data_IF_800997467787
#
_entry.id   IF_800997467787
#
_cell.length_a   1.000
_cell.length_b   1.000
_cell.length_c   1.000
_cell.angle_alpha   90.00
_cell.angle_beta   90.00
_cell.angle_gamma   90.00
#
_symmetry.space_group_name_H-M   'P 1'
#
loop_
_entity.id
_entity.type
_entity.pdbx_description
1 polymer ?
#
# COMPACT_ATOMS: atom_id res chain seq x y z
N UNK A 1 10.17 -9.43 16.40
CA UNK A 1 10.91 -9.23 15.64
C UNK A 1 11.92 -8.70 16.96
N UNK A 2 13.10 -9.09 17.34
CA UNK A 2 13.54 -8.07 18.19
C UNK A 2 14.26 -7.01 18.15
N UNK A 3 14.47 -6.24 19.05
CA UNK A 3 14.54 -4.71 18.42
C UNK A 3 15.95 -4.07 17.64
N UNK A 4 16.42 -5.03 18.13
CA UNK A 4 18.31 -5.02 17.75
C UNK A 4 18.33 -5.08 16.01
N UNK A 5 17.32 -6.28 15.70
CA UNK A 5 17.53 -6.29 13.93
C UNK A 5 16.73 -5.01 13.00
N UNK A 6 16.18 -4.43 13.48
CA UNK A 6 15.48 -3.35 13.60
C UNK A 6 16.65 -2.04 13.63
N UNK A 7 17.35 -1.79 14.05
CA UNK A 7 18.74 -0.99 14.37
C UNK A 7 19.48 -1.22 13.31
N UNK A 8 19.88 -2.57 12.97
CA UNK A 8 20.69 -3.31 12.10
C UNK A 8 20.33 -2.83 11.15
N UNK A 9 18.92 -2.54 10.29
CA UNK A 9 18.68 -1.83 8.91
C UNK A 9 18.57 -0.81 8.94
N UNK A 10 17.89 -0.21 9.83
CA UNK A 10 18.18 1.26 10.19
C UNK A 10 19.55 2.05 9.84
N UNK A 11 20.55 0.86 10.09
CA UNK A 11 21.86 1.49 10.03
C UNK A 11 22.43 1.35 8.79
N UNK A 12 21.90 0.45 8.12
CA UNK A 12 22.16 -0.27 6.68
C UNK A 12 21.46 1.07 5.70
N UNK A 13 20.43 1.45 5.80
CA UNK A 13 19.81 2.55 5.13
C UNK A 13 20.72 3.91 5.18
N UNK A 14 21.02 4.44 3.54
CA UNK A 14 21.73 5.44 3.77
C UNK A 14 21.22 6.64 4.69
N UNK A 15 21.63 7.47 5.63
CA UNK A 15 20.99 8.50 5.52
C UNK A 15 20.65 9.42 4.50
N UNK A 16 19.75 9.98 4.68
CA UNK A 16 19.24 11.12 3.73
C UNK A 16 20.98 12.40 3.57
N UNK A 17 21.36 12.53 2.60
CA UNK A 17 22.50 13.39 2.29
C UNK A 17 21.98 14.67 2.44
N UNK A 18 22.29 15.53 3.18
CA UNK A 18 22.22 17.10 3.13
C UNK A 18 22.20 17.71 1.74
N UNK A 19 21.66 17.33 0.50
CA UNK A 19 21.63 17.90 -0.75
C UNK A 19 20.58 18.89 -1.02
N UNK A 20 20.86 20.21 -1.07
CA UNK A 20 20.36 21.10 -1.40
C UNK A 20 19.72 21.42 -3.18
N UNK A 21 19.23 20.24 -3.50
CA UNK A 21 18.83 20.49 -4.64
C UNK A 21 16.83 20.36 -4.56
N UNK A 22 16.41 21.31 -4.30
CA UNK A 22 14.71 21.73 -4.87
C UNK A 22 13.55 21.27 -4.91
N UNK A 23 13.85 20.22 -4.13
CA UNK A 23 12.60 19.01 -4.12
C UNK A 23 12.31 19.31 -2.59
N UNK A 24 11.05 19.69 -1.80
CA UNK A 24 10.76 19.79 -0.62
C UNK A 24 10.72 18.24 0.22
N UNK A 25 11.41 18.59 1.06
CA UNK A 25 12.01 16.97 2.03
C UNK A 25 11.28 16.04 2.56
N UNK A 26 9.44 16.71 2.07
CA UNK A 26 8.61 15.66 2.73
C UNK A 26 7.50 15.94 1.35
N UNK A 27 7.59 15.08 0.57
CA UNK A 27 6.61 15.51 -0.44
C UNK A 27 5.48 14.61 -0.50
N UNK A 28 5.31 13.19 -0.13
CA UNK A 28 3.80 12.47 0.23
C UNK A 28 3.90 12.21 1.86
N UNK A 29 2.71 12.34 1.97
CA UNK A 29 2.52 11.68 3.06
C UNK A 29 1.70 10.08 2.60
N UNK A 30 1.77 9.28 3.99
CA UNK A 30 1.70 7.96 3.56
C UNK A 30 0.41 7.21 4.00
N UNK A 31 -0.91 6.81 3.54
CA UNK A 31 -2.06 6.09 4.15
C UNK A 31 -1.68 4.99 3.56
N UNK A 32 -1.39 4.03 5.07
CA UNK A 32 -1.45 2.67 5.59
C UNK A 32 -2.68 2.19 5.75
N UNK A 33 -2.52 1.03 4.70
CA UNK A 33 -3.38 -0.08 5.47
C UNK A 33 -2.86 -1.61 5.48
N UNK A 34 -2.55 -1.53 6.39
CA UNK A 34 -2.45 -3.48 7.11
C UNK A 34 -2.97 -4.45 6.72
N UNK A 35 -2.30 -5.66 6.79
CA UNK A 35 -2.57 -7.01 6.81
C UNK A 35 -3.86 -7.45 7.53
N UNK A 36 -4.37 -8.38 7.02
CA UNK A 36 -5.11 -9.35 8.24
C UNK A 36 -4.56 -9.76 9.66
N UNK A 37 -5.25 -10.66 10.62
CA UNK A 37 -4.30 -10.81 11.35
C UNK A 37 -3.06 -9.83 12.08
N UNK A 38 -3.20 -8.24 11.58
CA UNK A 38 -2.31 -7.55 11.87
C UNK A 38 -3.39 -6.27 12.53
N UNK A 39 -2.39 -5.48 13.66
CA UNK A 39 -3.30 -4.08 14.06
C UNK A 39 -2.04 -2.88 14.20
N UNK A 40 -1.87 -2.05 14.74
CA UNK A 40 -1.50 -1.13 14.93
C UNK A 40 -0.05 -1.16 15.29
N UNK A 41 -0.08 -2.61 16.58
CA UNK A 41 1.27 -2.41 17.23
C UNK A 41 1.94 -3.35 16.69
N UNK A 42 1.95 -4.74 15.65
CA UNK A 42 2.55 -5.29 14.60
C UNK A 42 2.70 -4.48 13.76
N UNK A 43 1.88 -3.68 13.08
CA UNK A 43 2.63 -2.55 11.67
C UNK A 43 3.37 -1.79 12.34
N UNK A 44 3.68 -1.30 13.21
CA UNK A 44 4.02 0.11 13.58
C UNK A 44 5.39 0.68 13.63
N UNK A 45 5.84 -0.60 13.29
CA UNK A 45 7.64 -1.01 13.35
C UNK A 45 8.18 -0.47 12.04
N UNK A 46 7.59 -1.24 10.85
CA UNK A 46 7.48 -1.37 9.47
C UNK A 46 7.38 0.26 9.32
N UNK A 47 5.57 0.73 9.71
CA UNK A 47 5.63 2.04 9.19
C UNK A 47 6.69 3.18 9.06
N UNK A 48 7.39 3.03 10.69
CA UNK A 48 8.28 3.67 11.12
C UNK A 48 9.64 3.75 10.32
N UNK A 49 9.95 2.66 9.69
CA UNK A 49 10.56 2.70 8.71
C UNK A 49 10.58 3.32 7.44
N UNK A 50 9.53 2.73 6.71
CA UNK A 50 8.70 3.70 5.59
C UNK A 50 8.77 4.95 5.79
N UNK A 51 8.80 5.56 6.57
CA UNK A 51 8.81 7.13 7.32
C UNK A 51 10.01 7.39 7.01
N UNK A 52 11.10 6.72 7.86
CA UNK A 52 12.04 7.21 7.58
C UNK A 52 12.79 7.44 6.79
N UNK A 53 12.64 6.08 5.95
CA UNK A 53 13.50 5.98 4.19
C UNK A 53 12.93 6.91 3.54
N UNK A 54 11.51 7.38 3.26
CA UNK A 54 11.26 8.16 2.51
C UNK A 54 11.35 9.15 3.13
N UNK A 55 11.56 9.75 4.24
CA UNK A 55 11.08 11.49 4.65
C UNK A 55 10.00 11.75 4.66
N UNK A 56 9.13 10.97 5.11
CA UNK A 56 7.45 11.87 4.81
C UNK A 56 7.12 11.01 6.37
N UNK A 57 5.82 11.40 6.28
CA UNK A 57 4.55 11.85 7.54
C UNK A 57 3.88 10.44 7.05
N UNK A 58 3.08 9.67 7.90
CA UNK A 58 2.25 8.58 7.58
C UNK A 58 0.97 8.59 8.68
N UNK A 59 -0.11 7.88 8.13
CA UNK A 59 -1.44 7.63 8.84
C UNK A 59 -1.41 6.00 8.89
N UNK A 60 -1.78 5.63 9.61
CA UNK A 60 -1.84 3.94 9.88
C UNK A 60 -3.30 3.89 10.48
N UNK A 61 -3.92 3.06 10.37
CA UNK A 61 -5.33 2.58 11.60
C UNK A 61 -5.98 1.68 11.64
N UNK A 62 -6.17 1.14 12.91
CA UNK A 62 -6.76 -0.36 12.99
C UNK A 62 -8.28 -0.47 12.50
N UNK A 63 -8.16 -1.16 11.03
CA UNK A 63 -9.80 -1.53 10.98
C UNK A 63 -11.16 -1.56 11.88
N UNK A 64 -12.44 -1.47 11.67
CA UNK A 64 -13.42 -1.69 12.91
C UNK A 64 -13.41 -3.09 12.83
N UNK A 65 -13.30 -3.83 14.41
CA UNK A 65 -12.90 -5.17 14.60
C UNK A 65 -11.72 -5.71 14.75
N UNK A 66 -10.50 -4.39 14.20
CA UNK A 66 -9.59 -4.99 14.37
C UNK A 66 -8.60 -3.63 15.87
N UNK A 67 -7.84 -4.81 16.49
CA UNK A 67 -6.63 -3.73 17.07
C UNK A 67 -7.22 -2.98 18.18
N UNK A 68 -7.31 -1.69 18.76
CA UNK A 68 -8.19 -1.02 19.55
C UNK A 68 -9.55 -0.79 19.36
N UNK A 69 -9.95 -0.79 17.49
CA UNK A 69 -11.25 -0.33 17.01
C UNK A 69 -12.16 -1.36 17.26
N UNK A 70 -12.30 -2.28 18.50
CA UNK A 70 -13.39 -2.96 18.82
C UNK A 70 -14.83 -2.61 19.15
N UNK A 71 -15.53 -1.68 18.72
CA UNK A 71 -16.91 -1.78 19.71
C UNK A 71 -17.67 -3.17 19.58
N UNK A 72 -18.11 -3.12 20.77
CA UNK A 72 -19.28 -4.47 21.33
C UNK A 72 -19.89 -4.68 19.59
N UNK A 73 -19.64 -6.04 19.83
CA UNK A 73 -21.10 -6.85 18.91
C UNK A 73 -20.64 -6.23 17.07
N UNK A 74 -19.55 -5.80 17.09
CA UNK A 74 -19.63 -5.19 15.80
C UNK A 74 -18.27 -6.22 14.87
N UNK A 75 -18.48 -6.98 13.86
CA UNK A 75 -17.76 -7.42 12.95
C UNK A 75 -16.79 -6.53 12.25
N UNK A 76 -15.70 -6.97 11.50
CA UNK A 76 -15.44 -6.28 10.30
C UNK A 76 -16.12 -7.09 9.02
N UNK A 77 -15.91 -6.00 7.96
CA UNK A 77 -16.56 -6.23 6.68
C UNK A 77 -16.23 -5.48 5.94
N UNK A 78 -16.36 -5.93 4.70
CA UNK A 78 -15.97 -4.63 3.13
C UNK A 78 -16.59 -3.43 3.90
N UNK A 79 -17.40 -3.51 3.45
CA UNK A 79 -18.22 -1.90 3.60
C UNK A 79 -18.17 -1.21 4.83
N UNK A 80 -17.20 -1.85 5.85
CA UNK A 80 -16.15 -1.22 7.18
C UNK A 80 -15.11 -0.58 6.75
N UNK A 81 -14.26 -1.44 5.94
CA UNK A 81 -12.95 -1.45 5.44
C UNK A 81 -12.99 -0.21 4.78
N UNK A 82 -13.57 -0.21 3.82
CA UNK A 82 -14.11 0.87 2.79
C UNK A 82 -14.34 2.36 3.77
N UNK A 83 -15.26 2.06 4.61
CA UNK A 83 -15.58 3.58 5.42
C UNK A 83 -14.37 4.32 6.69
N UNK A 84 -13.29 2.64 7.05
CA UNK A 84 -12.56 3.24 7.88
C UNK A 84 -11.38 4.15 7.16
N UNK A 85 -11.19 3.35 5.87
CA UNK A 85 -9.92 4.20 5.07
C UNK A 85 -10.45 5.87 4.04
N UNK A 86 -11.76 5.34 4.19
CA UNK A 86 -12.17 6.90 3.69
C UNK A 86 -12.56 7.63 4.49
N UNK A 87 -12.19 7.58 6.09
CA UNK A 87 -12.49 8.56 7.06
C UNK A 87 -10.99 9.07 6.92
N UNK A 88 -10.04 7.99 7.02
CA UNK A 88 -8.61 8.72 7.27
C UNK A 88 -8.19 9.56 5.85
N UNK A 89 -8.45 8.73 4.71
CA UNK A 89 -8.29 9.82 3.69
C UNK A 89 -9.16 11.48 3.80
N UNK A 90 -10.36 11.54 4.34
CA UNK A 90 -10.66 12.41 5.00
C UNK A 90 -10.15 13.69 5.59
N UNK A 91 -9.88 12.80 6.74
CA UNK A 91 -8.57 13.23 7.95
C UNK A 91 -7.55 14.12 7.08
N UNK A 92 -6.97 13.40 6.16
CA UNK A 92 -5.63 13.97 6.05
C UNK A 92 -5.64 15.04 4.45
N UNK A 93 -7.55 15.15 3.81
CA UNK A 93 -7.59 16.01 3.11
C UNK A 93 -7.95 17.54 4.00
N UNK A 94 -8.61 17.21 5.14
CA UNK A 94 -9.15 18.34 6.37
C UNK A 94 -7.73 19.15 6.83
N UNK A 95 -6.82 17.99 6.95
CA UNK A 95 -5.42 18.57 7.64
C UNK A 95 -4.57 19.55 6.07
N UNK A 96 -5.33 19.26 5.33
CA UNK A 96 -4.90 20.40 4.02
C UNK A 96 -3.41 19.06 2.83
N UNK A 97 -3.39 17.98 3.48
CA UNK A 97 -2.61 17.15 2.13
C UNK A 97 -2.93 17.52 1.21
N UNK A 98 -2.49 17.85 0.16
CA UNK A 98 -3.08 17.53 -1.43
C UNK A 98 -3.19 16.21 -1.47
N UNK A 99 -4.36 15.61 -2.22
CA UNK A 99 -4.36 14.68 -2.54
C UNK A 99 -3.17 13.98 -3.63
N UNK A 100 -3.10 14.73 -4.58
CA UNK A 100 -1.64 13.97 -5.56
C UNK A 100 -0.26 14.13 -4.71
N UNK A 101 -0.03 14.47 -3.20
CA UNK A 101 0.82 14.26 -2.66
C UNK A 101 0.12 12.73 -1.13
N UNK A 102 -0.41 12.40 -1.29
CA UNK A 102 -1.06 11.23 -0.64
C UNK A 102 -0.48 9.99 -1.67
N UNK A 103 0.58 8.80 -0.46
CA UNK A 103 1.18 8.00 -1.08
C UNK A 103 -0.23 6.57 -0.18
N UNK A 104 -1.00 5.40 -0.82
CA UNK A 104 -1.57 4.49 -0.70
C UNK A 104 -0.39 3.74 -0.56
N UNK A 105 -0.68 2.74 0.79
CA UNK A 105 0.00 1.36 0.82
C UNK A 105 -0.69 1.00 1.55
N UNK A 106 -1.03 -0.60 0.44
CA UNK A 106 -1.96 -1.57 1.39
C UNK A 106 -1.14 -3.26 1.23
N UNK A 107 -0.95 -3.83 2.14
CA UNK A 107 -0.51 -5.03 2.55
C UNK A 107 -1.64 -6.31 2.37
N UNK A 108 -1.72 -6.90 1.54
CA UNK A 108 -2.25 -8.47 1.57
C UNK A 108 -3.86 -7.82 2.00
N UNK A 109 -4.60 -8.29 2.88
CA UNK A 109 -6.31 -7.97 2.75
C UNK A 109 -6.47 -6.22 2.69
N UNK A 110 -5.61 -5.39 3.20
CA UNK A 110 -5.47 -4.27 3.03
C UNK A 110 -4.71 -3.14 1.20
N UNK A 111 -4.71 -4.25 1.00
CA UNK A 111 -4.88 -3.79 -0.82
C UNK A 111 -5.95 -3.63 -1.56
N UNK A 112 -7.71 -4.84 -0.77
CA UNK A 112 -8.28 -4.26 -0.98
C UNK A 112 -9.28 -3.05 -0.99
N UNK A 113 -9.05 -2.20 0.63
CA UNK A 113 -10.08 -0.99 0.66
C UNK A 113 -8.56 -0.15 -0.02
N UNK A 114 -7.43 -0.03 -0.24
CA UNK A 114 -6.34 0.54 -0.93
C UNK A 114 -6.97 0.73 -2.63
N UNK A 115 -7.23 -0.41 -3.27
CA UNK A 115 -7.74 -0.21 -4.62
C UNK A 115 -8.91 0.31 -4.74
N UNK A 116 -9.86 0.45 -3.58
CA UNK A 116 -11.02 0.39 -3.70
C UNK A 116 -10.73 2.14 -3.59
N UNK A 117 -10.14 3.02 -2.36
CA UNK A 117 -9.68 4.25 -2.26
C UNK A 117 -9.18 4.94 -3.65
N UNK A 118 -8.13 4.40 -4.23
CA UNK A 118 -7.91 4.65 -5.31
C UNK A 118 -8.55 4.98 -6.49
N UNK A 119 -9.22 3.95 -6.39
CA UNK A 119 -10.07 4.21 -7.86
C UNK A 119 -11.55 5.18 -8.03
N UNK A 120 -11.50 5.86 -6.73
CA UNK A 120 -12.79 6.81 -6.57
C UNK A 120 -12.22 7.59 -6.66
N UNK A 121 -10.86 8.53 -5.81
CA UNK A 121 -10.17 9.35 -5.53
C UNK A 121 -8.91 9.85 -6.00
N UNK A 122 -8.83 11.02 -6.35
CA UNK A 122 -7.43 11.54 -6.62
C UNK A 122 -6.76 11.10 -5.78
N UNK A 123 -5.22 10.82 -6.15
CA UNK A 123 -3.81 10.24 -5.03
C UNK A 123 -3.14 10.29 -5.81
N UNK A 124 -1.53 10.29 -5.32
CA UNK A 124 -0.76 10.87 -5.61
C UNK A 124 0.36 9.18 -6.45
N UNK A 125 0.07 8.11 -5.81
CA UNK A 125 0.96 6.75 -5.79
C UNK A 125 0.04 5.48 -5.16
N UNK A 126 0.16 4.33 -5.45
CA UNK A 126 -0.59 3.52 -4.87
C UNK A 126 0.34 2.28 -5.26
N UNK A 127 0.88 2.33 -3.52
CA UNK A 127 2.05 0.81 -3.66
C UNK A 127 0.71 -0.73 -3.09
N UNK A 128 0.85 -2.02 -3.88
CA UNK A 128 0.35 -2.85 -3.32
C UNK A 128 1.35 -4.00 -2.83
N UNK A 129 1.46 -4.57 -1.84
CA UNK A 129 2.44 -5.76 -1.12
C UNK A 129 1.19 -6.46 -0.53
N UNK A 130 2.13 -7.92 -1.49
CA UNK A 130 1.20 -9.21 -1.86
C UNK A 130 -0.34 -9.04 -1.53
N UNK A 131 -0.68 -8.33 -2.97
CA UNK A 131 -2.03 -7.51 -3.09
C UNK A 131 -3.19 -8.86 -3.73
N UNK A 132 -4.57 -9.03 -3.28
CA UNK A 132 -5.12 -10.13 -3.99
C UNK A 132 -6.36 -9.19 -4.96
N UNK A 133 -6.55 -10.08 -5.96
CA UNK A 133 -7.43 -9.97 -6.91
C UNK A 133 -8.96 -9.46 -6.11
N UNK A 134 -9.54 -10.45 -5.57
CA UNK A 134 -10.54 -11.02 -4.51
C UNK A 134 -10.26 -11.88 -3.73
N UNK A 135 -11.06 -11.70 -2.13
CA UNK A 135 -10.96 -12.43 -0.78
C UNK A 135 -10.85 -13.98 -1.81
N UNK A 136 -12.79 -14.11 -2.29
CA UNK A 136 -12.95 -15.23 -2.81
C UNK A 136 -11.78 -15.99 -3.48
N UNK A 137 -11.57 -15.53 -4.74
CA UNK A 137 -9.84 -16.12 -5.48
C UNK A 137 -8.90 -16.77 -4.40
N UNK A 138 -8.92 -15.55 -3.72
CA UNK A 138 -7.66 -16.28 -2.36
C UNK A 138 -7.65 -17.36 -2.03
N UNK A 139 -9.30 -17.52 -1.46
CA UNK A 139 -9.90 -19.24 -1.02
C UNK A 139 -10.11 -19.87 -2.08
N UNK A 140 -10.83 -20.04 -3.37
CA UNK A 140 -11.12 -20.73 -4.46
C UNK A 140 -10.26 -20.26 -5.82
N UNK A 141 -9.17 -20.51 -5.79
CA UNK A 141 -8.51 -20.15 -7.10
C UNK A 141 -8.63 -20.89 -8.60
N UNK A 142 -9.83 -21.30 -8.91
CA UNK A 142 -10.44 -21.53 -10.00
C UNK A 142 -11.49 -20.56 -10.27
N UNK A 143 -11.79 -19.73 -9.50
CA UNK A 143 -12.78 -18.81 -9.38
C UNK A 143 -12.30 -18.13 -10.60
N UNK A 144 -12.58 -17.39 -11.95
CA UNK A 144 -12.55 -17.12 -13.18
C UNK A 144 -13.46 -15.58 -12.79
N UNK A 145 -14.39 -15.08 -12.29
CA UNK A 145 -15.78 -14.10 -12.50
C UNK A 145 -15.97 -13.62 -10.57
N UNK A 146 -15.94 -12.33 -11.07
CA UNK A 146 -16.17 -11.69 -9.55
C UNK A 146 -17.84 -12.11 -9.11
N UNK A 147 -18.14 -13.05 -8.19
CA UNK A 147 -19.16 -13.44 -7.84
C UNK A 147 -19.97 -12.51 -6.53
N UNK A 148 -21.07 -11.52 -7.36
CA UNK A 148 -21.60 -10.20 -6.82
C UNK A 148 -22.31 -10.91 -4.92
N UNK A 149 -22.11 -9.94 -4.19
CA UNK A 149 -22.59 -9.77 -2.35
C UNK A 149 -21.39 -11.19 -2.22
N UNK A 150 -21.25 -12.08 -2.41
CA UNK A 150 -19.90 -13.27 -2.39
C UNK A 150 -18.43 -12.54 -2.14
N UNK A 151 -18.05 -12.07 -3.24
CA UNK A 151 -16.62 -11.84 -3.53
C UNK A 151 -16.29 -10.57 -2.55
N UNK A 152 -15.38 -10.84 -1.42
CA UNK A 152 -14.65 -9.35 -0.93
C UNK A 152 -13.77 -8.88 -1.59
N UNK A 153 -13.70 -7.71 -1.66
CA UNK A 153 -12.37 -6.81 -2.00
C UNK A 153 -11.67 -7.48 -3.79
N UNK A 154 -13.17 -6.80 -4.31
CA UNK A 154 -13.01 -7.52 -6.00
C UNK A 154 -12.25 -5.91 -6.94
N UNK A 155 -10.59 -5.72 -5.94
CA UNK A 155 -9.73 -5.13 -6.63
C UNK A 155 -8.94 -5.65 -8.39
N UNK A 156 -9.46 -6.67 -8.77
CA UNK A 156 -9.15 -6.93 -10.21
C UNK A 156 -10.81 -5.93 -10.78
N UNK A 157 -11.84 -5.74 -10.68
CA UNK A 157 -12.82 -5.37 -11.02
C UNK A 157 -12.38 -3.84 -11.18
N UNK A 158 -11.57 -3.04 -10.66
CA UNK A 158 -11.48 -1.61 -10.26
C UNK A 158 -9.83 -1.32 -10.18
N UNK A 159 -9.15 -1.81 -10.35
CA UNK A 159 -7.86 -1.54 -10.74
C UNK A 159 -7.03 -0.35 -11.48
N UNK A 160 -7.87 -1.21 -12.91
CA UNK A 160 -7.73 -0.25 -14.22
C UNK A 160 -8.40 0.98 -14.53
N UNK A 161 -9.15 1.86 -12.92
CA UNK A 161 -9.56 3.15 -12.52
C UNK A 161 -8.75 3.49 -12.17
N UNK A 162 -7.76 2.92 -11.56
CA UNK A 162 -6.76 4.19 -11.28
C UNK A 162 -5.88 5.13 -11.77
N UNK A 163 -5.94 6.48 -11.37
CA UNK A 163 -5.10 7.41 -12.29
C UNK A 163 -4.04 7.74 -12.29
N UNK A 164 -3.69 7.28 -11.19
CA UNK A 164 -2.14 7.39 -10.46
C UNK A 164 -1.27 6.49 -10.54
N UNK A 165 0.07 6.31 -10.57
CA UNK A 165 0.88 5.37 -10.55
C UNK A 165 0.42 4.15 -9.46
N UNK A 166 0.76 3.07 -10.07
CA UNK A 166 1.05 1.78 -9.44
C UNK A 166 2.36 0.97 -9.38
N UNK A 167 2.53 0.84 -7.89
CA UNK A 167 3.45 -0.44 -7.87
C UNK A 167 3.28 -1.79 -7.24
N UNK A 168 3.53 -2.50 -7.49
CA UNK A 168 3.02 -3.96 -7.15
C UNK A 168 4.56 -4.77 -6.83
N UNK A 169 4.28 -5.36 -5.53
CA UNK A 169 5.07 -5.99 -4.82
C UNK A 169 4.81 -7.37 -4.46
N UNK A 170 5.51 -8.53 -4.65
CA UNK A 170 4.81 -9.59 -4.42
C UNK A 170 6.10 -11.03 -4.69
N UNK A 171 5.76 -11.54 -3.62
CA UNK A 171 6.57 -12.88 -3.89
C UNK A 171 6.37 -13.93 -4.74
N UNK A 172 7.11 -14.65 -5.44
CA UNK A 172 6.55 -15.69 -6.17
C UNK A 172 6.44 -17.17 -5.12
N UNK A 173 6.72 -17.05 -4.49
CA UNK A 173 6.95 -18.54 -3.43
C UNK A 173 5.76 -18.26 -2.26
N UNK A 174 4.70 -17.34 -2.74
CA UNK A 174 3.89 -16.82 -1.88
C UNK A 174 2.66 -17.89 -1.26
N UNK A 175 2.96 -18.18 -0.70
CA UNK A 175 2.19 -19.50 0.00
C UNK A 175 0.35 -19.39 0.86
N UNK A 176 0.23 -17.80 0.67
CA UNK A 176 -0.82 -17.27 1.22
C UNK A 176 -1.94 -16.88 0.00
N UNK A 177 -1.14 -15.84 -0.72
CA UNK A 177 -1.61 -14.85 -2.15
C UNK A 177 -1.07 -14.88 -3.09
N UNK A 178 -1.31 -16.09 -3.98
CA UNK A 178 -0.39 -17.00 -4.79
C UNK A 178 -0.31 -15.63 -5.97
N UNK A 179 0.95 -15.64 -6.34
CA UNK A 179 1.68 -14.53 -7.46
C UNK A 179 0.71 -14.30 -8.73
N UNK A 180 -0.07 -15.28 -9.20
CA UNK A 180 -1.15 -15.27 -10.16
C UNK A 180 -2.56 -13.77 -9.71
N UNK A 181 -2.31 -13.23 -7.83
CA UNK A 181 -2.72 -12.40 -7.62
C UNK A 181 -1.90 -10.93 -8.02
N UNK A 182 -1.07 -10.77 -7.69
CA UNK A 182 -0.03 -9.46 -7.93
C UNK A 182 0.26 -9.43 -9.63
N UNK A 183 -0.01 -10.27 -10.36
CA UNK A 183 0.67 -10.71 -12.19
C UNK A 183 -1.38 -10.37 -12.46
N UNK A 184 -2.36 -10.61 -12.05
CA UNK A 184 -3.64 -10.58 -12.60
C UNK A 184 -3.72 -8.97 -12.43
N UNK A 185 -3.57 -8.55 -11.54
CA UNK A 185 -3.67 -6.71 -10.81
C UNK A 185 -2.72 -6.26 -12.06
N UNK A 186 -1.47 -6.29 -12.52
CA UNK A 186 -0.52 -6.03 -12.62
C UNK A 186 -0.83 -5.59 -14.51
N UNK A 187 -1.55 -6.47 -15.13
CA UNK A 187 -2.03 -6.96 -16.15
C UNK A 187 -2.96 -6.43 -16.46
N UNK A 188 -4.26 -5.79 -15.79
CA UNK A 188 -5.31 -4.80 -15.44
C UNK A 188 -4.81 -3.86 -14.94
N UNK A 189 -3.98 -3.09 -14.41
CA UNK A 189 -3.39 -1.61 -14.26
C UNK A 189 -3.21 -1.13 -15.42
N UNK A 190 -3.65 -0.33 -15.73
CA UNK A 190 -3.22 1.36 -16.42
C UNK A 190 -2.24 1.80 -16.61
N UNK A 191 -2.26 2.37 -15.21
CA UNK A 191 -0.91 3.04 -14.44
C UNK A 191 0.22 2.83 -14.14
N UNK A 192 0.52 1.30 -14.44
CA UNK A 192 1.85 0.10 -14.02
C UNK A 192 3.09 0.64 -14.17
N UNK A 193 3.66 0.81 -13.06
CA UNK A 193 5.27 0.56 -12.94
C UNK A 193 5.89 -0.81 -13.07
N UNK A 194 6.90 -1.03 -13.22
CA UNK A 194 8.03 -1.73 -13.65
C UNK A 194 7.61 -2.47 -11.59
N UNK A 195 7.08 -3.77 -12.15
CA UNK A 195 6.93 -4.77 -10.39
C UNK A 195 8.11 -4.77 -9.90
N UNK A 196 7.99 -5.47 -8.52
CA UNK A 196 8.91 -5.83 -7.92
C UNK A 196 8.28 -7.25 -7.33
N UNK A 197 9.16 -8.28 -8.37
CA UNK A 197 8.50 -10.26 -8.03
C UNK A 197 9.76 -10.34 -7.12
N UNK A 198 9.49 -11.11 -5.99
CA UNK A 198 10.49 -11.81 -4.99
C UNK A 198 10.97 -13.02 -5.27
N UNK A 199 11.93 -13.58 -6.13
CA UNK A 199 12.25 -15.28 -6.26
C UNK A 199 11.72 -15.93 -5.67
N UNK A 200 12.32 -15.89 -4.20
CA UNK A 200 12.30 -16.51 -3.14
C UNK A 200 11.21 -16.45 -1.60
N UNK A 201 10.76 -14.80 -2.08
CA UNK A 201 9.65 -14.93 -0.87
C UNK A 201 8.63 -15.65 -0.73
N UNK A 202 8.21 -15.92 0.42
CA UNK A 202 6.95 -16.42 0.69
C UNK A 202 5.84 -15.07 1.38
N UNK A 203 4.76 -14.78 1.75
CA UNK A 203 3.80 -14.02 2.07
C UNK A 203 4.25 -13.16 3.16
N UNK A 204 5.23 -13.70 4.32
CA UNK A 204 5.73 -13.10 5.76
C UNK A 204 6.92 -12.63 5.26
N UNK A 205 7.89 -13.29 4.03
CA UNK A 205 9.06 -12.71 4.09
C UNK A 205 9.45 -11.20 3.62
N UNK A 206 8.54 -11.10 2.87
CA UNK A 206 8.46 -9.26 2.02
C UNK A 206 8.93 -8.52 2.95
N UNK A 207 8.65 -8.19 3.85
CA UNK A 207 8.93 -7.05 4.89
C UNK A 207 9.73 -7.60 5.72
N UNK A 208 10.29 -8.81 6.16
CA UNK A 208 11.51 -8.81 6.89
C UNK A 208 12.46 -9.23 6.13
N UNK A 209 12.75 -10.27 5.81
CA UNK A 209 14.06 -10.52 5.04
C UNK A 209 14.13 -10.00 3.63
N UNK A 210 12.86 -9.46 2.97
CA UNK A 210 13.67 -8.32 1.53
C UNK A 210 13.16 -6.60 1.81
N UNK A 211 13.60 -6.20 3.22
CA UNK A 211 13.04 -5.22 3.46
C UNK A 211 13.23 -4.16 3.35
N UNK A 212 15.38 -4.32 3.18
CA UNK A 212 15.97 -3.08 2.44
C UNK A 212 15.86 -3.11 0.57
N UNK A 213 15.56 -4.01 0.34
CA UNK A 213 14.87 -3.88 -1.36
C UNK A 213 13.36 -3.46 -1.36
N UNK A 214 12.98 -3.87 -0.51
CA UNK A 214 11.00 -3.44 -0.57
C UNK A 214 11.18 -2.02 -0.02
N UNK A 215 11.65 -1.54 0.86
CA UNK A 215 11.98 -0.09 0.99
C UNK A 215 12.70 1.08 0.10
N UNK A 216 13.70 0.35 -0.06
CA UNK A 216 14.42 1.26 -1.47
C UNK A 216 13.45 1.52 -2.78
N UNK A 217 12.85 -0.14 -2.97
CA UNK A 217 11.94 0.06 -3.98
C UNK A 217 10.84 1.01 -4.21
N UNK A 218 10.09 1.35 -3.33
CA UNK A 218 9.14 2.14 -2.50
C UNK A 218 9.30 3.36 -2.67
N UNK A 219 10.72 3.66 -2.14
CA UNK A 219 11.53 5.12 -2.10
C UNK A 219 12.01 5.67 -3.75
N UNK A 220 12.51 4.87 -4.63
CA UNK A 220 12.42 5.15 -6.33
C UNK A 220 10.98 5.55 -6.67
N UNK A 221 10.10 4.30 -6.14
CA UNK A 221 8.60 4.93 -6.62
C UNK A 221 8.06 6.34 -6.12
N UNK A 222 8.67 6.53 -5.02
CA UNK A 222 7.76 7.48 -4.58
C UNK A 222 8.61 9.24 -5.16
N UNK A 223 9.54 9.11 -5.73
CA UNK A 223 10.01 9.76 -6.68
C UNK A 223 9.51 10.05 -8.00
N UNK A 224 9.57 9.31 -8.57
CA UNK A 224 8.59 8.78 -9.36
C UNK A 224 8.10 9.45 -9.67
N UNK A 225 6.71 9.00 -8.75
CA UNK A 225 5.12 9.64 -8.29
C UNK A 225 5.29 11.16 -8.31
N UNK A 226 6.48 11.80 -7.86
CA UNK A 226 6.69 13.41 -7.54
C UNK A 226 6.80 13.86 -9.33
N UNK A 227 7.19 13.24 -10.10
CA UNK A 227 7.85 13.73 -11.06
C UNK A 227 6.56 13.69 -11.95
N UNK A 228 5.90 12.55 -12.03
CA UNK A 228 4.74 12.06 -12.63
C UNK A 228 3.29 13.46 -12.63
N UNK A 229 3.36 14.12 -11.39
CA UNK A 229 2.65 14.89 -11.31
C UNK A 229 3.51 16.41 -11.28
N UNK A 230 4.69 16.59 -11.09
CA UNK A 230 5.01 17.82 -11.49
C UNK A 230 5.23 18.16 -12.91
N UNK A 231 5.68 17.36 -14.14
CA UNK A 231 5.18 17.24 -15.61
C UNK A 231 3.55 17.78 -16.05
N UNK A 232 2.64 17.26 -15.10
CA UNK A 232 0.82 17.54 -15.23
C UNK A 232 1.10 19.02 -15.00
N UNK A 233 1.31 19.27 -14.06
CA UNK A 233 1.29 20.94 -13.65
C UNK A 233 1.86 21.59 -14.43
N UNK A 234 2.91 21.40 -15.08
CA UNK A 234 3.41 22.75 -15.94
C UNK A 234 2.52 22.38 -17.12
N UNK A 235 2.41 21.06 -17.92
CA UNK A 235 1.16 21.19 -18.88
C UNK A 235 -0.28 21.82 -18.65
N UNK A 236 -0.75 22.05 -17.39
CA UNK A 236 -1.72 22.84 -17.38
C UNK A 236 -1.84 24.35 -16.82
N UNK A 237 -0.68 24.96 -17.15
CA UNK A 237 0.07 26.35 -16.76
C UNK A 237 -0.07 26.93 -18.44
#
# INVERSE_FOLDING_TARGET
MEAGHVLDILNQVPQPRRERRGYPEEFFTILYSHGNAEDLASAGAYVQLLTTVLGCKAIAYDYTGYGLSLPAGVRPSEYRFYKDTYACYRYLINLGVPPERILLIGRSVGSGPTVELASRFPIGGVVLIAPLMSCLRVVYPDIRCTIPCLDMFPSIDRIHLIKAPVLIIHGMQDNVVSICHGRGLYERCKMKTEPLWLENASHNDIEVHYLSTVLQRIRVFSRYCAAFFAERNIERA
#
